data_IF_329914267472
#
_entry.id   IF_329914267472
#
_cell.length_a   1.000
_cell.length_b   1.000
_cell.length_c   1.000
_cell.angle_alpha   90.00
_cell.angle_beta   90.00
_cell.angle_gamma   90.00
#
_symmetry.space_group_name_H-M   'P 1'
#
loop_
_entity.id
_entity.type
_entity.pdbx_description
1 polymer ?
#
# COMPACT_ATOMS: atom_id res chain seq x y z
N UNK A 1 -16.11 -11.15 -4.88
CA UNK A 1 -14.74 -10.67 -5.54
C UNK A 1 -14.95 -9.19 -5.23
N UNK A 2 -13.59 -9.62 -5.45
CA UNK A 2 -12.85 -7.89 -5.38
C UNK A 2 -12.28 -7.28 -6.64
N UNK A 3 -12.36 -6.35 -7.35
CA UNK A 3 -11.85 -6.31 -8.22
C UNK A 3 -10.28 -5.28 -7.75
N UNK A 4 -9.60 -5.91 -8.60
CA UNK A 4 -8.27 -4.84 -8.42
C UNK A 4 -8.20 -3.79 -9.64
N UNK A 5 -7.89 -2.48 -9.49
CA UNK A 5 -7.76 -1.70 -10.66
C UNK A 5 -6.47 -0.98 -11.07
N UNK A 6 -5.35 -0.72 -11.78
CA UNK A 6 -3.87 -0.36 -11.18
C UNK A 6 -4.60 0.96 -10.91
N UNK A 7 -3.34 1.16 -9.86
CA UNK A 7 -3.53 2.64 -9.20
C UNK A 7 -2.79 3.72 -10.12
N UNK A 8 -3.02 3.86 -11.12
CA UNK A 8 -3.30 4.76 -12.36
C UNK A 8 -2.95 6.46 -12.24
N UNK A 9 -3.00 6.56 -10.98
CA UNK A 9 -2.41 7.63 -10.49
C UNK A 9 -1.19 7.83 -10.15
N UNK A 10 -0.38 6.93 -9.78
CA UNK A 10 1.02 6.11 -9.37
C UNK A 10 1.56 6.86 -10.66
N UNK A 11 1.01 7.27 -11.93
CA UNK A 11 1.68 7.17 -13.26
C UNK A 11 2.43 8.62 -13.40
N UNK A 12 1.23 9.53 -12.47
CA UNK A 12 1.71 11.17 -12.88
C UNK A 12 2.71 11.42 -11.83
N UNK A 13 3.16 10.67 -10.45
CA UNK A 13 4.21 10.39 -9.63
C UNK A 13 5.52 10.51 -9.87
N UNK A 14 5.56 9.26 -10.38
CA UNK A 14 6.68 8.37 -11.31
C UNK A 14 6.96 8.67 -12.55
N UNK A 15 5.95 8.84 -13.50
CA UNK A 15 6.26 9.27 -14.73
C UNK A 15 6.18 7.35 -15.36
N UNK A 16 5.85 7.97 -16.81
CA UNK A 16 6.35 6.90 -17.97
C UNK A 16 6.55 5.37 -17.87
N UNK A 17 7.88 6.11 -17.81
CA UNK A 17 9.14 5.19 -17.70
C UNK A 17 9.24 4.25 -16.32
N UNK A 18 8.71 4.56 -15.91
CA UNK A 18 8.86 3.58 -14.23
C UNK A 18 7.02 3.41 -13.91
N UNK A 19 7.52 1.92 -13.57
CA UNK A 19 6.36 0.89 -13.21
C UNK A 19 5.80 1.52 -11.91
N UNK A 20 4.41 1.30 -11.93
CA UNK A 20 3.59 1.40 -10.75
C UNK A 20 3.33 1.06 -9.90
N UNK A 21 3.81 -0.41 -10.27
CA UNK A 21 3.60 -1.52 -8.84
C UNK A 21 4.49 -2.72 -9.50
N UNK A 22 4.93 -3.80 -9.20
CA UNK A 22 5.42 -5.45 -9.73
C UNK A 22 4.45 -6.59 -9.32
N UNK A 23 4.40 -6.99 -9.89
CA UNK A 23 3.61 -8.22 -9.87
C UNK A 23 4.47 -9.50 -8.80
N UNK A 24 3.61 -10.67 -8.18
CA UNK A 24 4.54 -11.41 -7.15
C UNK A 24 5.71 -11.83 -7.82
N UNK A 25 5.00 -12.46 -9.38
CA UNK A 25 6.31 -13.30 -9.97
C UNK A 25 7.28 -12.29 -10.45
N UNK A 26 7.49 -11.01 -10.04
CA UNK A 26 8.77 -9.97 -10.00
C UNK A 26 9.21 -9.19 -11.28
N UNK A 27 7.54 -9.22 -12.41
CA UNK A 27 7.93 -8.50 -12.89
C UNK A 27 7.32 -7.14 -13.29
N UNK A 28 7.61 -5.93 -13.42
CA UNK A 28 7.12 -4.94 -13.30
C UNK A 28 5.47 -4.69 -14.21
N UNK A 29 4.25 -3.85 -13.57
CA UNK A 29 3.47 -3.23 -13.96
C UNK A 29 3.53 -1.82 -14.13
N UNK A 30 3.10 -1.57 -15.48
CA UNK A 30 2.75 0.04 -16.45
C UNK A 30 1.86 0.08 -16.32
N UNK A 31 1.37 1.22 -16.62
CA UNK A 31 0.17 2.25 -16.85
C UNK A 31 -0.50 1.50 -18.18
N UNK A 32 -1.47 2.73 -18.71
CA UNK A 32 -1.96 2.92 -19.94
C UNK A 32 -1.10 2.80 -21.21
N UNK A 33 0.08 2.92 -21.20
CA UNK A 33 0.99 3.32 -21.73
C UNK A 33 2.37 2.94 -21.99
N UNK A 34 3.46 2.77 -23.03
CA UNK A 34 4.10 2.34 -23.01
C UNK A 34 5.08 2.85 -22.42
N UNK A 35 6.73 2.40 -22.16
CA UNK A 35 7.52 3.58 -21.32
C UNK A 35 7.78 4.83 -22.16
N UNK A 36 8.04 4.80 -23.31
CA UNK A 36 7.95 6.40 -23.83
C UNK A 36 6.65 7.25 -24.18
N UNK A 37 6.10 6.55 -23.65
CA UNK A 37 4.11 7.23 -23.53
C UNK A 37 3.71 6.69 -24.64
N UNK A 38 3.69 6.19 -25.62
CA UNK A 38 3.00 5.95 -26.73
C UNK A 38 1.42 4.56 -26.24
N UNK A 39 0.61 4.77 -27.35
CA UNK A 39 -0.33 3.75 -26.69
C UNK A 39 0.26 2.20 -26.59
N UNK A 40 -0.52 1.68 -25.39
CA UNK A 40 0.48 0.21 -25.26
C UNK A 40 0.01 -1.21 -26.81
N UNK A 41 1.15 -1.82 -26.95
CA UNK A 41 1.39 -2.85 -27.68
C UNK A 41 0.09 -4.14 -27.88
N UNK A 42 -0.24 -4.84 -28.16
CA UNK A 42 -0.97 -5.88 -28.47
C UNK A 42 -0.50 -7.12 -26.90
N UNK A 43 -1.36 -6.80 -26.25
CA UNK A 43 -0.69 -7.67 -24.91
C UNK A 43 -1.64 -9.16 -24.98
N UNK A 44 -1.12 -10.03 -23.96
CA UNK A 44 -0.88 -11.31 -24.40
C UNK A 44 -2.41 -11.57 -23.26
N UNK A 45 -2.71 -12.82 -23.27
CA UNK A 45 -3.76 -13.88 -21.84
C UNK A 45 -3.47 -12.80 -20.86
N UNK A 46 -2.50 -12.79 -20.33
CA UNK A 46 -1.87 -12.46 -19.00
C UNK A 46 -1.98 -10.71 -18.54
N UNK A 47 -2.61 -9.90 -20.01
CA UNK A 47 -2.32 -8.40 -20.07
C UNK A 47 -1.15 -7.93 -20.15
N UNK A 48 0.42 -8.96 -20.44
CA UNK A 48 1.62 -7.82 -20.67
C UNK A 48 1.94 -8.66 -21.94
N UNK A 49 3.31 -7.75 -21.97
CA UNK A 49 4.11 -8.56 -23.44
C UNK A 49 5.41 -8.20 -23.32
N UNK A 50 6.47 -8.50 -24.20
CA UNK A 50 7.69 -8.43 -24.23
C UNK A 50 8.14 -6.92 -25.22
N UNK A 51 9.29 -6.14 -24.61
CA UNK A 51 9.62 -5.64 -25.45
C UNK A 51 10.49 -6.02 -26.45
N UNK A 52 11.04 -4.94 -27.06
CA UNK A 52 12.35 -4.97 -28.32
C UNK A 52 13.37 -6.10 -27.92
N UNK A 53 13.92 -5.93 -26.67
CA UNK A 53 14.88 -6.45 -25.61
C UNK A 53 14.99 -7.84 -25.06
N UNK A 54 13.15 -8.58 -25.13
CA UNK A 54 12.21 -9.58 -24.53
C UNK A 54 12.60 -9.58 -23.20
N UNK A 55 12.45 -8.00 -22.56
CA UNK A 55 11.81 -7.82 -21.13
C UNK A 55 10.33 -7.99 -20.75
N UNK A 56 9.96 -8.81 -20.19
CA UNK A 56 8.67 -9.12 -20.36
C UNK A 56 7.75 -8.02 -18.99
N UNK A 57 6.65 -7.43 -19.47
CA UNK A 57 6.25 -6.27 -18.02
C UNK A 57 4.61 -6.70 -18.60
N UNK A 58 3.45 -6.20 -17.80
CA UNK A 58 2.32 -6.09 -17.58
C UNK A 58 2.12 -4.72 -17.39
N UNK A 59 0.48 -4.73 -18.08
CA UNK A 59 0.18 -3.40 -18.14
C UNK A 59 -1.41 -3.18 -17.55
N UNK A 60 -1.60 -1.55 -17.27
CA UNK A 60 -3.01 -1.43 -16.19
C UNK A 60 -4.01 -1.10 -17.16
N UNK A 61 -4.97 -1.78 -17.60
CA UNK A 61 -5.83 -1.39 -18.60
C UNK A 61 -7.42 -1.16 -18.20
N UNK A 62 -8.27 -0.52 -18.95
CA UNK A 62 -9.26 -0.19 -18.75
C UNK A 62 -10.49 -1.08 -18.82
N UNK A 63 -10.05 -2.17 -19.26
CA UNK A 63 -10.57 -3.33 -20.14
C UNK A 63 -10.41 -4.99 -19.34
N UNK A 64 -10.69 -6.26 -19.18
CA UNK A 64 -10.47 -7.08 -18.15
C UNK A 64 -9.43 -7.59 -19.12
N UNK A 65 -8.38 -8.29 -18.27
CA UNK A 65 -8.57 -8.17 -16.63
C UNK A 65 -8.14 -6.67 -16.04
N UNK A 66 -8.21 -5.94 -16.18
CA UNK A 66 -7.52 -4.43 -15.82
C UNK A 66 -6.34 -4.16 -15.14
N UNK A 67 -5.41 -5.47 -14.75
CA UNK A 67 -4.12 -6.15 -14.38
C UNK A 67 -3.56 -7.06 -14.92
N UNK A 68 -3.13 -7.37 -14.21
CA UNK A 68 -2.44 -8.75 -14.59
C UNK A 68 -3.62 -10.19 -14.58
N UNK A 69 -3.71 -10.85 -15.45
CA UNK A 69 -5.00 -12.19 -15.89
C UNK A 69 -3.95 -12.73 -14.69
N UNK A 70 -2.77 -13.27 -14.57
CA UNK A 70 -2.48 -14.57 -13.60
C UNK A 70 -0.67 -13.97 -13.72
N UNK A 71 -0.04 -14.92 -13.56
CA UNK A 71 1.27 -14.72 -13.66
C UNK A 71 1.93 -15.25 -14.75
N UNK A 72 3.06 -14.97 -15.71
CA UNK A 72 3.66 -15.27 -16.92
C UNK A 72 5.07 -15.96 -16.11
N UNK A 73 5.76 -15.50 -15.16
CA UNK A 73 6.42 -15.95 -14.06
C UNK A 73 6.35 -17.04 -13.22
N UNK A 74 7.27 -17.55 -12.58
CA UNK A 74 7.08 -18.77 -11.83
C UNK A 74 6.95 -18.05 -10.15
N UNK A 75 6.03 -18.75 -9.77
CA UNK A 75 5.08 -18.11 -8.39
C UNK A 75 5.27 -19.32 -7.56
N UNK A 76 5.76 -20.00 -5.98
CA UNK A 76 5.11 -20.69 -5.02
C UNK A 76 3.46 -20.24 -4.99
N UNK A 77 2.89 -21.78 -4.72
CA UNK A 77 1.64 -21.69 -4.74
C UNK A 77 1.43 -22.52 -3.23
N UNK A 78 0.78 -22.13 -2.35
CA UNK A 78 -0.25 -23.17 -1.53
C UNK A 78 -1.43 -22.76 -0.92
N UNK A 79 -1.95 -23.71 -1.30
CA UNK A 79 -3.32 -23.96 -1.57
C UNK A 79 -4.02 -23.12 -2.83
N UNK A 80 -4.73 -21.85 -2.03
CA UNK A 80 -5.33 -20.64 -3.65
C UNK A 80 -4.34 -19.64 -3.54
N UNK A 81 -2.71 -19.34 -2.74
CA UNK A 81 -2.53 -18.14 -2.42
C UNK A 81 -1.02 -18.06 -2.99
N UNK A 82 -0.26 -17.61 -3.77
CA UNK A 82 0.86 -17.13 -3.98
C UNK A 82 1.65 -16.96 -2.78
N UNK A 83 2.44 -17.71 -2.52
CA UNK A 83 3.96 -17.81 -1.56
C UNK A 83 5.96 -17.66 -2.25
N UNK A 84 6.12 -16.90 -0.83
CA UNK A 84 5.35 -16.13 -0.79
C UNK A 84 5.05 -14.82 -0.09
N UNK A 85 3.94 -14.48 0.20
CA UNK A 85 3.63 -12.84 0.53
C UNK A 85 3.80 -12.29 1.15
N UNK A 86 4.85 -11.08 1.26
CA UNK A 86 4.62 -9.83 2.38
C UNK A 86 4.10 -9.93 3.50
N UNK A 87 3.66 -10.30 4.19
CA UNK A 87 2.96 -10.24 5.61
C UNK A 87 3.78 -9.25 6.64
N UNK A 88 3.06 -8.78 7.17
CA UNK A 88 3.20 -7.50 8.24
C UNK A 88 2.19 -8.31 9.44
N UNK A 89 3.19 -8.55 10.63
CA UNK A 89 2.89 -8.66 12.03
C UNK A 89 2.09 -7.35 12.62
N UNK A 90 0.96 -6.53 13.08
CA UNK A 90 0.68 -5.71 13.72
C UNK A 90 1.53 -5.67 15.34
N UNK A 91 1.71 -4.80 15.25
CA UNK A 91 2.71 -4.37 16.90
C UNK A 91 1.48 -4.71 17.97
N UNK A 92 0.48 -4.27 17.53
CA UNK A 92 -1.01 -4.58 18.86
C UNK A 92 -2.52 -4.82 17.82
N UNK A 93 -3.37 -5.54 18.90
CA UNK A 93 -4.61 -5.98 18.34
C UNK A 93 -5.13 -4.96 18.31
N UNK A 94 -6.18 -4.61 16.90
CA UNK A 94 -7.32 -3.79 16.38
C UNK A 94 -7.80 -3.43 17.80
N UNK A 95 -8.28 -2.17 18.09
CA UNK A 95 -9.19 -1.65 19.08
C UNK A 95 -10.72 -1.57 18.72
N UNK A 96 -11.51 -1.46 19.37
CA UNK A 96 -12.86 -1.04 19.26
C UNK A 96 -12.92 0.17 18.71
N UNK A 97 -14.13 0.69 17.72
CA UNK A 97 -14.09 1.33 16.91
C UNK A 97 -14.65 2.68 18.09
N UNK A 98 -14.15 3.94 17.74
CA UNK A 98 -14.21 4.93 18.78
C UNK A 98 -15.05 5.75 17.89
N UNK A 99 -17.15 5.58 18.40
CA UNK A 99 -17.65 6.36 17.51
C UNK A 99 -17.85 7.83 17.95
N UNK A 100 -17.88 8.91 16.82
CA UNK A 100 -17.70 10.16 16.50
C UNK A 100 -16.58 11.04 16.49
N UNK A 101 -15.59 9.81 16.33
CA UNK A 101 -14.13 10.60 16.24
C UNK A 101 -13.92 11.06 14.52
N UNK A 102 -13.19 11.89 14.85
CA UNK A 102 -12.90 12.68 13.59
C UNK A 102 -11.12 13.37 13.10
N UNK A 103 -10.28 12.64 12.35
CA UNK A 103 -8.88 12.76 12.66
C UNK A 103 -8.91 14.77 12.43
N UNK A 104 -8.21 15.20 12.75
CA UNK A 104 -7.87 16.90 12.62
C UNK A 104 -6.23 16.78 11.88
N UNK A 105 -5.88 16.45 12.14
CA UNK A 105 -4.27 16.50 11.61
C UNK A 105 -3.19 15.45 11.98
N UNK A 106 -2.70 15.13 11.16
CA UNK A 106 -1.42 14.04 11.35
C UNK A 106 -0.14 14.86 11.14
N UNK A 107 0.83 14.08 11.42
CA UNK A 107 2.17 15.41 11.73
C UNK A 107 3.59 14.50 11.80
N UNK A 108 4.52 14.36 11.21
CA UNK A 108 6.02 13.96 11.39
C UNK A 108 6.55 14.70 12.31
N UNK A 109 7.09 14.60 13.29
CA UNK A 109 7.24 15.11 14.73
C UNK A 109 9.16 14.74 15.25
N UNK A 110 9.52 13.78 14.08
CA UNK A 110 10.68 13.46 14.19
C UNK A 110 11.28 12.45 13.32
N UNK A 111 12.51 11.78 13.13
CA UNK A 111 12.84 10.72 13.05
C UNK A 111 12.01 9.22 13.48
N UNK A 112 11.40 8.26 12.73
CA UNK A 112 10.21 7.56 12.70
C UNK A 112 9.13 7.95 14.47
N UNK A 113 9.32 9.08 14.39
CA UNK A 113 8.10 9.91 15.44
C UNK A 113 6.80 10.63 14.87
N UNK A 114 5.55 10.21 15.20
CA UNK A 114 4.66 10.95 14.59
C UNK A 114 3.94 11.02 15.87
N UNK A 115 2.63 12.16 15.64
CA UNK A 115 1.76 12.34 15.86
C UNK A 115 0.21 12.67 15.15
N UNK A 116 -0.90 12.14 15.55
CA UNK A 116 -2.05 12.18 15.25
C UNK A 116 -3.35 12.88 16.14
N UNK A 117 -3.45 14.00 15.85
CA UNK A 117 -4.35 14.81 16.59
C UNK A 117 -5.93 14.54 15.83
N UNK A 118 -6.86 14.07 16.82
CA UNK A 118 -8.41 13.56 16.53
C UNK A 118 -9.80 14.14 17.51
N UNK A 119 -10.55 14.47 17.02
CA UNK A 119 -11.77 14.58 18.42
C UNK A 119 -12.61 13.20 18.51
N UNK A 120 -13.18 13.11 19.72
CA UNK A 120 -14.27 12.19 19.88
C UNK A 120 -15.10 12.99 20.45
N UNK A 121 -16.58 13.08 19.88
CA UNK A 121 -17.65 13.81 19.47
C UNK A 121 -17.45 15.72 20.02
N UNK A 122 -16.49 15.64 19.25
CA UNK A 122 -15.76 17.07 19.56
C UNK A 122 -14.73 17.91 20.75
N UNK A 123 -14.39 16.42 21.39
CA UNK A 123 -13.60 16.82 22.44
C UNK A 123 -12.12 16.19 22.03
N UNK A 124 -11.03 17.22 22.10
CA UNK A 124 -9.86 16.58 21.66
C UNK A 124 -8.46 15.76 22.43
N UNK A 125 -7.85 14.93 21.53
CA UNK A 125 -7.16 14.29 21.96
C UNK A 125 -5.95 13.98 21.13
N UNK A 126 -4.73 13.01 21.72
CA UNK A 126 -3.60 13.10 20.52
C UNK A 126 -3.54 11.54 21.22
N UNK A 127 -2.47 11.25 19.64
CA UNK A 127 -1.56 9.79 19.80
C UNK A 127 -0.60 10.19 19.28
N UNK A 128 0.38 10.68 20.43
CA UNK A 128 2.15 10.66 19.86
C UNK A 128 2.91 9.14 20.20
N UNK A 129 3.56 8.83 18.90
CA UNK A 129 4.35 7.68 18.91
C UNK A 129 5.18 7.30 18.05
N UNK A 130 6.36 6.77 18.29
CA UNK A 130 7.52 6.46 18.15
C UNK A 130 7.79 4.80 17.46
N UNK A 131 8.53 4.54 16.27
CA UNK A 131 8.01 3.06 15.99
C UNK A 131 9.24 2.58 15.47
N UNK A 132 9.69 1.87 15.97
CA UNK A 132 11.24 1.23 15.98
C UNK A 132 11.21 -0.16 15.30
N UNK A 133 12.07 -1.13 15.05
CA UNK A 133 12.14 -1.86 14.06
C UNK A 133 11.29 -3.33 15.17
N UNK A 134 11.49 -3.35 16.12
CA UNK A 134 10.84 -4.42 17.11
C UNK A 134 9.81 -3.64 17.81
N UNK A 135 9.62 -2.60 18.30
CA UNK A 135 8.83 -1.64 19.11
C UNK A 135 8.18 -0.59 18.85
N UNK A 136 6.81 -0.43 19.78
CA UNK A 136 6.45 0.89 19.21
C UNK A 136 5.78 1.25 20.78
N UNK A 137 6.27 2.67 20.77
CA UNK A 137 5.76 3.31 22.17
C UNK A 137 4.68 4.43 21.79
N UNK A 138 3.61 4.39 21.98
CA UNK A 138 2.15 5.12 21.81
C UNK A 138 1.64 6.09 23.18
N UNK A 139 2.07 7.37 23.17
CA UNK A 139 1.28 8.16 24.11
C UNK A 139 0.19 8.72 24.07
N UNK A 140 -1.12 8.25 24.15
CA UNK A 140 -2.43 8.88 24.47
C UNK A 140 -2.86 9.85 25.31
N UNK A 141 -2.84 11.29 25.04
CA UNK A 141 -3.41 12.24 25.85
C UNK A 141 -4.90 12.60 25.38
N UNK A 142 -5.58 13.27 26.63
CA UNK A 142 -7.40 12.83 26.37
C UNK A 142 -7.31 14.64 26.26
N UNK A 143 -8.58 14.62 26.93
CA UNK A 143 -8.88 16.68 26.74
C UNK A 143 -8.50 17.28 28.02
N UNK A 144 -8.23 16.26 28.98
CA UNK A 144 -7.76 16.35 30.55
C UNK A 144 -6.53 17.11 30.10
N UNK A 145 -5.30 16.67 29.34
CA UNK A 145 -4.44 16.41 29.08
C UNK A 145 -4.08 15.60 30.07
N UNK A 146 -4.78 14.55 30.52
CA UNK A 146 -4.41 12.97 31.12
C UNK A 146 -3.60 12.67 30.17
N UNK A 147 -2.62 11.74 30.66
CA UNK A 147 -2.13 10.80 29.68
C UNK A 147 -1.91 9.17 29.96
N UNK A 148 -1.76 8.52 29.01
CA UNK A 148 -1.21 6.97 29.27
C UNK A 148 -0.20 6.73 27.65
N UNK A 149 0.78 6.34 28.35
CA UNK A 149 1.90 5.57 27.92
C UNK A 149 1.60 3.88 27.58
N UNK A 150 2.26 3.43 26.12
CA UNK A 150 1.84 2.13 25.87
C UNK A 150 2.99 1.71 25.65
N UNK A 151 3.05 0.21 25.20
CA UNK A 151 4.68 0.06 24.48
C UNK A 151 4.55 -1.40 23.84
N UNK A 152 4.51 -1.49 22.53
CA UNK A 152 4.37 -2.90 22.00
C UNK A 152 5.67 -3.25 21.52
N UNK A 153 5.39 -4.48 21.69
CA UNK A 153 6.84 -5.57 20.78
C UNK A 153 6.36 -6.67 20.60
N UNK A 154 7.37 -7.06 18.98
CA UNK A 154 7.46 -8.34 18.56
C UNK A 154 7.97 -9.04 18.11
#
# INVERSE_FOLDING_TARGET
YHYHVAPLHLQDIVGADRPIAYAMDGFPIYGETETDGSPVEALDQWNGHSDAENRYHYHGTRVYPYINGGFRGVVGVSGDEVTPQPRTRPFRPAGTPLRGVMITEFSVTGDHAYRLDYTVRGAPNRIEYVVGTHEVTMTFTGPTNTSRTETYRR
#
